data_IF_162811782205
#
_entry.id   IF_162811782205
#
_cell.length_a   1.000
_cell.length_b   1.000
_cell.length_c   1.000
_cell.angle_alpha   90.00
_cell.angle_beta   90.00
_cell.angle_gamma   90.00
#
_symmetry.space_group_name_H-M   'P 1'
#
loop_
_entity.id
_entity.type
_entity.pdbx_description
1 polymer ?
#
# COMPACT_ATOMS: atom_id res chain seq x y z
N UNK A 1 -55.95 -48.55 -4.45
CA UNK A 1 -55.00 -47.99 -3.61
C UNK A 1 -54.12 -47.23 -4.64
N UNK A 2 -54.19 -45.83 -4.28
CA UNK A 2 -53.65 -45.28 -4.70
C UNK A 2 -52.22 -45.10 -4.09
N UNK A 3 -50.84 -44.86 -5.35
CA UNK A 3 -49.58 -44.62 -5.04
C UNK A 3 -49.13 -43.36 -5.34
N UNK A 4 -49.04 -42.55 -3.78
CA UNK A 4 -48.63 -41.09 -4.39
C UNK A 4 -47.30 -41.20 -4.66
N UNK A 5 -46.68 -40.82 -5.47
CA UNK A 5 -45.27 -40.49 -6.03
C UNK A 5 -44.84 -39.17 -5.61
N UNK A 6 -44.12 -39.23 -4.52
CA UNK A 6 -43.70 -37.63 -4.07
C UNK A 6 -42.41 -37.13 -5.00
N UNK A 7 -42.10 -36.20 -5.40
CA UNK A 7 -41.22 -35.54 -6.23
C UNK A 7 -40.09 -34.93 -5.51
N UNK A 8 -39.00 -35.47 -5.57
CA UNK A 8 -38.37 -35.25 -4.88
C UNK A 8 -37.38 -33.95 -5.40
N UNK A 9 -37.27 -32.36 -5.04
CA UNK A 9 -37.06 -31.12 -5.26
C UNK A 9 -35.79 -31.39 -4.84
N UNK A 10 -34.53 -31.44 -5.55
CA UNK A 10 -33.38 -31.62 -5.38
C UNK A 10 -32.91 -30.12 -5.49
N UNK A 11 -32.95 -29.26 -4.58
CA UNK A 11 -32.54 -28.22 -4.11
C UNK A 11 -31.20 -27.97 -4.36
N UNK A 12 -30.55 -27.61 -5.57
CA UNK A 12 -29.13 -27.04 -5.92
C UNK A 12 -28.96 -26.44 -5.35
N UNK A 13 -27.72 -25.64 -4.12
CA UNK A 13 -27.49 -25.16 -3.55
C UNK A 13 -25.99 -24.77 -4.41
N UNK A 14 -26.33 -23.67 -5.26
CA UNK A 14 -25.32 -22.94 -6.28
C UNK A 14 -24.42 -22.50 -5.24
N UNK A 15 -22.95 -22.58 -4.55
CA UNK A 15 -22.09 -22.17 -3.07
C UNK A 15 -21.68 -21.12 -4.58
N UNK A 16 -21.64 -20.01 -4.87
CA UNK A 16 -21.02 -18.94 -5.62
C UNK A 16 -19.94 -18.76 -4.55
N UNK A 17 -18.30 -19.77 -4.75
CA UNK A 17 -17.70 -19.69 -4.68
C UNK A 17 -16.86 -18.36 -5.27
N UNK A 18 -16.74 -16.87 -4.77
CA UNK A 18 -15.68 -15.85 -5.05
C UNK A 18 -14.63 -16.87 -4.50
N UNK A 19 -14.23 -16.56 -6.23
CA UNK A 19 -12.84 -16.98 -6.15
C UNK A 19 -12.08 -15.76 -5.76
N UNK A 20 -11.60 -15.23 -4.54
CA UNK A 20 -10.54 -14.21 -4.28
C UNK A 20 -9.59 -14.40 -4.93
N UNK A 21 -9.57 -13.95 -5.98
CA UNK A 21 -8.20 -14.07 -7.12
C UNK A 21 -7.04 -13.96 -6.18
N UNK A 22 -6.24 -14.71 -6.28
CA UNK A 22 -5.04 -15.32 -5.35
C UNK A 22 -3.45 -14.54 -6.25
N UNK A 23 -3.37 -13.44 -5.63
CA UNK A 23 -2.27 -12.63 -5.95
C UNK A 23 -1.30 -12.96 -6.62
N UNK A 24 -0.34 -12.57 -7.74
CA UNK A 24 0.21 -13.30 -8.28
C UNK A 24 1.94 -12.54 -7.69
N UNK A 25 2.86 -13.35 -7.93
CA UNK A 25 3.98 -13.44 -7.44
C UNK A 25 4.72 -11.74 -7.22
N UNK A 26 4.31 -11.49 -8.41
CA UNK A 26 5.19 -9.70 -8.72
C UNK A 26 3.78 -8.26 -8.40
N UNK A 27 2.84 -9.08 -7.78
CA UNK A 27 1.61 -8.10 -7.10
C UNK A 27 2.39 -8.26 -5.44
N UNK A 28 2.37 -9.59 -5.37
CA UNK A 28 2.91 -9.17 -3.92
C UNK A 28 4.18 -8.50 -3.23
N UNK A 29 5.28 -8.82 -4.18
CA UNK A 29 6.34 -8.56 -3.99
C UNK A 29 6.19 -6.52 -4.33
N UNK A 30 5.49 -6.27 -5.24
CA UNK A 30 4.97 -4.49 -5.87
C UNK A 30 4.20 -3.87 -4.14
N UNK A 31 3.60 -5.33 -3.62
CA UNK A 31 2.62 -4.74 -2.06
C UNK A 31 3.77 -4.55 -1.03
N UNK A 32 4.58 -5.57 -0.90
CA UNK A 32 5.95 -5.90 -0.07
C UNK A 32 6.91 -4.35 -0.28
N UNK A 33 7.03 -4.33 -1.47
CA UNK A 33 7.74 -2.88 -2.10
C UNK A 33 7.36 -1.32 -1.48
N UNK A 34 6.26 -1.58 -1.31
CA UNK A 34 4.88 -0.42 -0.99
C UNK A 34 5.16 -0.43 0.94
N UNK A 35 5.44 -1.82 1.40
CA UNK A 35 4.84 -1.58 3.15
C UNK A 35 6.40 -0.97 3.27
N UNK A 36 7.28 -1.68 2.85
CA UNK A 36 9.12 -1.87 3.47
C UNK A 36 8.79 -0.02 3.03
N UNK A 37 8.87 0.65 2.08
CA UNK A 37 9.23 2.41 1.99
C UNK A 37 8.29 2.72 2.99
N UNK A 38 6.90 2.59 3.06
CA UNK A 38 6.25 3.20 4.56
C UNK A 38 6.91 2.88 6.10
N UNK A 39 7.71 1.20 5.83
CA UNK A 39 8.04 0.97 7.06
C UNK A 39 9.76 1.41 7.13
N UNK A 40 9.82 1.95 6.16
CA UNK A 40 11.46 2.96 6.63
C UNK A 40 11.48 4.24 6.78
N UNK A 41 9.90 4.63 6.62
CA UNK A 41 9.59 6.11 7.07
C UNK A 41 9.34 6.04 8.89
N UNK A 42 8.51 5.04 9.24
CA UNK A 42 8.17 4.77 10.52
C UNK A 42 9.26 4.50 11.48
N UNK A 43 10.62 4.03 10.49
CA UNK A 43 11.67 3.68 11.08
C UNK A 43 13.04 5.09 11.33
N UNK A 44 12.48 5.53 10.58
CA UNK A 44 13.08 7.04 10.32
C UNK A 44 14.73 5.93 9.44
N UNK A 45 14.77 5.41 8.63
CA UNK A 45 15.51 4.68 7.76
C UNK A 45 15.83 5.21 6.56
N UNK A 46 16.74 6.21 6.17
CA UNK A 46 16.54 6.64 5.04
C UNK A 46 17.40 5.65 4.21
N UNK A 47 18.54 4.66 4.38
CA UNK A 47 18.62 3.78 3.60
C UNK A 47 17.95 2.85 3.23
N UNK A 48 16.94 2.14 4.11
CA UNK A 48 16.05 1.03 3.45
C UNK A 48 15.00 2.26 3.00
N UNK A 49 14.71 3.60 2.67
CA UNK A 49 13.76 3.80 2.12
C UNK A 49 14.62 3.89 0.59
N UNK A 50 15.11 4.45 0.65
CA UNK A 50 16.00 4.77 -0.95
C UNK A 50 16.16 3.14 -1.69
N UNK A 51 17.01 2.49 -0.49
CA UNK A 51 16.40 0.70 -1.64
C UNK A 51 15.28 0.63 -2.12
N UNK A 52 14.00 0.59 -1.29
CA UNK A 52 12.52 0.62 -1.99
C UNK A 52 12.30 1.63 -3.20
N UNK A 53 12.56 2.82 -3.52
CA UNK A 53 12.58 3.34 -4.75
C UNK A 53 13.44 3.84 -5.71
N UNK A 54 13.49 4.14 -7.01
CA UNK A 54 14.33 4.66 -7.96
C UNK A 54 14.81 6.17 -7.43
N UNK A 55 16.02 6.12 -8.30
CA UNK A 55 17.04 7.62 -7.75
C UNK A 55 16.76 8.21 -8.15
N UNK A 56 15.94 8.63 -9.14
CA UNK A 56 14.66 9.67 -9.84
C UNK A 56 13.09 9.47 -9.29
N UNK A 57 12.67 9.11 -7.86
CA UNK A 57 11.69 8.63 -7.87
C UNK A 57 10.52 10.35 -7.56
N UNK A 58 9.53 10.29 -8.18
CA UNK A 58 9.02 12.00 -7.59
C UNK A 58 7.81 11.14 -7.04
N UNK A 59 7.85 12.08 -5.86
CA UNK A 59 6.41 11.97 -4.89
C UNK A 59 5.52 13.29 -4.92
N UNK A 60 3.88 12.99 -5.38
CA UNK A 60 3.14 14.31 -5.29
C UNK A 60 2.33 14.24 -3.95
N UNK A 61 2.65 15.22 -3.23
CA UNK A 61 2.56 15.38 -1.82
C UNK A 61 2.00 16.74 -1.59
N UNK A 62 0.53 16.93 -1.22
CA UNK A 62 0.17 17.83 -1.03
C UNK A 62 0.03 19.62 -1.84
N UNK A 63 0.13 19.30 -3.25
CA UNK A 63 0.29 20.13 -4.08
C UNK A 63 1.87 20.48 -4.35
N UNK A 64 2.42 20.03 -3.89
CA UNK A 64 3.98 20.00 -4.13
C UNK A 64 4.93 18.84 -4.76
N UNK A 65 5.66 18.62 -5.25
CA UNK A 65 6.76 17.47 -6.37
C UNK A 65 7.69 17.49 -5.32
N UNK A 66 7.88 16.22 -4.52
CA UNK A 66 9.67 15.96 -4.06
C UNK A 66 10.21 14.66 -4.67
N UNK A 67 11.28 15.05 -4.20
CA UNK A 67 11.77 13.70 -4.27
C UNK A 67 12.19 12.99 -3.10
N UNK A 68 13.38 11.90 -3.34
CA UNK A 68 13.69 11.37 -1.68
C UNK A 68 14.44 11.88 -0.84
N UNK A 69 15.28 12.83 -0.92
CA UNK A 69 15.86 13.49 -0.56
C UNK A 69 14.82 14.17 0.77
N UNK A 70 14.15 15.15 -0.32
CA UNK A 70 13.00 16.00 0.16
C UNK A 70 12.42 15.40 0.67
N UNK A 71 11.70 14.11 0.83
CA UNK A 71 11.17 13.03 1.70
C UNK A 71 11.97 12.81 3.10
N UNK A 72 13.22 12.48 2.89
CA UNK A 72 14.05 12.17 4.04
C UNK A 72 14.19 13.36 4.92
N UNK A 73 14.44 14.55 3.99
CA UNK A 73 14.82 15.69 5.11
C UNK A 73 13.59 15.85 6.01
N UNK A 74 12.31 16.00 5.18
CA UNK A 74 10.96 16.43 5.89
C UNK A 74 10.37 15.68 7.36
N UNK A 75 10.63 13.86 6.66
CA UNK A 75 9.79 12.78 7.37
C UNK A 75 10.85 12.01 8.73
N UNK A 76 12.33 12.06 8.24
CA UNK A 76 13.06 11.53 8.70
C UNK A 76 13.94 12.62 9.67
N UNK A 77 14.67 13.27 8.68
CA UNK A 77 16.19 14.04 9.53
C UNK A 77 15.13 14.97 10.61
N UNK A 78 14.79 16.61 9.81
CA UNK A 78 13.34 16.67 10.72
C UNK A 78 12.54 16.66 11.69
N UNK A 79 12.71 15.08 11.74
CA UNK A 79 11.37 14.40 12.92
C UNK A 79 12.45 14.14 14.03
N UNK A 80 12.53 14.85 15.03
CA UNK A 80 13.30 14.77 15.92
C UNK A 80 12.78 14.11 17.31
N UNK A 81 11.77 14.30 17.43
CA UNK A 81 10.90 12.68 18.45
C UNK A 81 11.57 12.16 19.39
N UNK A 82 11.48 12.09 20.19
CA UNK A 82 12.12 10.59 21.12
C UNK A 82 11.16 9.90 21.21
N UNK A 83 9.98 9.79 21.49
CA UNK A 83 8.12 9.19 21.44
C UNK A 83 8.27 9.35 19.81
N UNK A 84 8.45 9.39 18.93
CA UNK A 84 8.01 8.86 17.61
C UNK A 84 7.58 7.73 17.29
N UNK A 85 6.43 7.34 16.97
CA UNK A 85 6.02 6.20 16.35
C UNK A 85 5.24 5.98 15.16
N UNK A 86 5.11 5.62 14.44
CA UNK A 86 4.02 5.62 13.09
C UNK A 86 3.83 3.94 12.82
N UNK A 87 2.56 4.05 12.81
CA UNK A 87 1.60 2.12 12.72
C UNK A 87 1.48 2.66 11.14
N UNK A 88 1.61 1.78 10.20
CA UNK A 88 1.12 1.75 8.93
C UNK A 88 0.20 0.61 8.60
N UNK A 89 -1.88 0.18 8.30
CA UNK A 89 -2.22 -0.61 7.84
C UNK A 89 -2.73 0.24 6.07
N UNK A 90 -2.42 -1.13 5.34
CA UNK A 90 -2.80 -0.94 3.73
C UNK A 90 -3.96 -1.94 3.51
N UNK A 91 -4.78 -1.21 2.82
CA UNK A 91 -5.97 -1.94 1.87
C UNK A 91 -5.77 -1.74 0.30
N UNK A 92 -4.96 -2.71 -0.18
CA UNK A 92 -4.82 -2.81 -1.37
C UNK A 92 -6.13 -3.12 -2.10
N UNK A 93 -6.75 -2.02 -3.35
CA UNK A 93 -7.63 -1.90 -4.07
C UNK A 93 -7.57 -2.57 -5.25
N UNK A 94 -6.30 -2.34 -6.30
CA UNK A 94 -5.98 -2.57 -6.99
C UNK A 94 -4.27 -2.97 -7.72
N UNK A 95 -4.01 -3.86 -8.23
CA UNK A 95 -2.59 -3.81 -8.83
C UNK A 95 -2.89 -4.53 -9.94
N UNK A 96 -2.08 -3.69 -11.22
CA UNK A 96 -1.59 -4.51 -12.55
C UNK A 96 -0.14 -4.52 -12.47
N UNK A 97 0.33 -5.58 -13.40
CA UNK A 97 1.27 -5.64 -13.74
C UNK A 97 1.43 -5.44 -15.55
N UNK A 98 2.79 -5.14 -15.69
CA UNK A 98 2.88 -4.83 -17.01
C UNK A 98 4.48 -4.93 -17.25
N UNK A 99 4.85 -5.83 -17.89
CA UNK A 99 6.40 -6.59 -18.04
C UNK A 99 6.77 -5.82 -16.92
N UNK A 100 7.65 -4.91 -17.12
CA UNK A 100 8.56 -4.33 -15.92
C UNK A 100 8.22 -3.20 -15.38
N UNK A 101 6.78 -3.19 -15.39
CA UNK A 101 5.68 -1.88 -14.91
C UNK A 101 4.77 -2.53 -13.90
N UNK A 102 4.39 -1.81 -12.71
CA UNK A 102 3.44 -1.81 -12.26
C UNK A 102 2.62 -0.62 -11.54
N UNK A 103 1.01 -0.61 -11.45
CA UNK A 103 0.67 0.31 -10.43
C UNK A 103 -0.06 -0.74 -9.58
N UNK A 104 -0.25 0.31 -8.20
CA UNK A 104 -1.03 -0.08 -7.50
C UNK A 104 -1.22 1.21 -6.80
N UNK A 105 -3.36 1.05 -6.70
CA UNK A 105 -3.60 1.69 -5.48
C UNK A 105 -4.10 1.19 -4.02
N UNK A 106 -4.23 1.75 -3.41
CA UNK A 106 -4.48 1.80 -2.02
C UNK A 106 -5.13 2.80 -1.08
N UNK A 107 -5.67 2.47 0.00
CA UNK A 107 -6.18 3.00 1.40
C UNK A 107 -4.68 2.60 2.30
N UNK A 108 -4.15 4.13 2.53
CA UNK A 108 -3.07 4.05 3.62
C UNK A 108 -3.94 4.55 4.64
N UNK A 109 -3.68 4.17 5.84
CA UNK A 109 -4.13 3.97 7.52
C UNK A 109 -2.35 4.67 8.15
N UNK A 110 -2.38 5.44 9.27
CA UNK A 110 -1.49 5.74 9.76
C UNK A 110 -1.94 6.04 11.23
N UNK A 111 -1.09 5.50 12.39
CA UNK A 111 -1.50 5.96 13.58
C UNK A 111 0.22 6.38 14.10
N UNK A 112 0.09 7.85 14.42
CA UNK A 112 1.57 8.51 14.36
C UNK A 112 1.42 9.33 15.95
N UNK A 113 2.65 8.52 16.45
CA UNK A 113 2.60 9.44 17.93
C UNK A 113 3.83 10.41 17.52
N UNK A 114 3.88 11.61 17.96
CA UNK A 114 4.94 12.82 18.15
C UNK A 114 4.71 13.75 19.13
N UNK A 115 5.83 14.02 19.91
CA UNK A 115 5.78 14.71 21.12
C UNK A 115 4.59 14.73 21.45
N UNK A 116 4.31 13.69 22.32
CA UNK A 116 3.33 13.21 23.41
C UNK A 116 1.56 13.81 22.58
N UNK A 117 1.66 14.08 21.34
CA UNK A 117 0.07 13.90 20.33
C UNK A 117 0.18 13.01 19.59
N UNK A 118 -0.92 12.42 19.79
CA UNK A 118 -1.59 11.26 18.75
C UNK A 118 -1.90 11.73 17.63
N UNK A 119 -1.93 11.56 16.15
CA UNK A 119 -2.82 11.77 14.99
C UNK A 119 -2.87 10.55 14.43
N UNK A 120 -3.98 10.58 13.80
CA UNK A 120 -4.90 9.26 12.36
C UNK A 120 -4.74 9.99 11.21
N UNK A 121 -3.96 9.48 10.42
CA UNK A 121 -4.01 10.13 8.93
C UNK A 121 -4.44 8.79 8.11
N UNK A 122 -5.35 9.56 7.25
CA UNK A 122 -5.99 8.53 6.23
C UNK A 122 -5.38 9.41 4.32
N UNK A 123 -4.66 8.15 4.20
CA UNK A 123 -4.83 9.08 2.19
C UNK A 123 -4.99 7.92 1.40
N UNK A 124 -5.06 8.78 -0.03
CA UNK A 124 -5.73 7.50 -0.97
C UNK A 124 -4.61 7.57 -1.94
N UNK A 125 -3.38 6.98 -2.01
CA UNK A 125 -2.61 6.79 -2.95
C UNK A 125 -2.31 6.11 -4.00
N UNK A 126 -1.69 6.36 -5.01
CA UNK A 126 -1.30 5.19 -6.48
C UNK A 126 -0.07 5.55 -6.11
N UNK A 127 0.45 4.16 -6.72
CA UNK A 127 2.29 3.96 -6.67
C UNK A 127 2.32 3.58 -8.48
N UNK A 128 3.72 3.76 -8.77
CA UNK A 128 4.08 3.44 -9.85
C UNK A 128 4.77 2.77 -9.63
N UNK A 129 6.08 1.47 -9.75
CA UNK A 129 6.88 0.88 -9.28
C UNK A 129 7.52 0.59 -11.09
N UNK A 130 8.89 0.21 -11.29
CA UNK A 130 9.28 -0.14 -11.70
C UNK A 130 10.25 -1.14 -11.39
N UNK A 131 10.61 -2.46 -12.14
CA UNK A 131 11.14 -3.96 -11.96
C UNK A 131 12.80 -3.54 -12.29
N UNK A 132 14.15 -3.27 -11.69
CA UNK A 132 15.27 -3.13 -11.47
C UNK A 132 16.23 -3.94 -10.94
N UNK A 133 16.80 -5.32 -11.49
CA UNK A 133 17.61 -6.10 -11.73
C UNK A 133 17.13 -6.96 -10.29
N UNK A 134 15.96 -7.92 -10.91
CA UNK A 134 14.84 -8.19 -10.10
C UNK A 134 14.31 -7.72 -9.23
N UNK A 135 14.07 -6.68 -8.61
CA UNK A 135 13.84 -5.72 -7.60
C UNK A 135 12.88 -4.66 -7.86
N UNK A 136 11.59 -4.87 -7.46
CA UNK A 136 10.32 -3.72 -8.00
C UNK A 136 10.64 -2.17 -6.76
N UNK A 137 10.55 -1.27 -7.11
CA UNK A 137 11.18 0.05 -6.88
C UNK A 137 9.60 1.16 -7.55
N UNK A 138 9.89 1.71 -6.08
CA UNK A 138 8.78 3.06 -6.27
C UNK A 138 9.24 3.61 -7.54
N UNK A 139 9.00 4.65 -8.55
CA UNK A 139 9.19 5.26 -9.36
C UNK A 139 8.16 6.54 -9.36
N UNK A 140 7.10 6.51 -9.08
CA UNK A 140 6.06 6.99 -8.89
C UNK A 140 5.16 7.10 -7.35
N UNK A 141 5.33 8.06 -6.63
CA UNK A 141 4.04 7.82 -5.81
C UNK A 141 3.25 9.37 -5.64
N UNK A 142 1.72 9.21 -5.74
CA UNK A 142 0.98 10.81 -5.63
C UNK A 142 0.10 9.79 -4.69
N UNK A 143 -0.12 11.18 -3.37
CA UNK A 143 -0.69 10.81 -1.81
C UNK A 143 -1.79 12.14 -2.27
N UNK A 144 -2.93 11.55 -1.86
CA UNK A 144 -4.34 12.54 -1.51
C UNK A 144 -4.53 12.26 -0.13
N UNK A 145 -4.35 13.13 0.73
CA UNK A 145 -4.96 13.16 2.02
C UNK A 145 -6.14 13.17 2.21
N UNK A 146 -7.02 12.14 3.16
CA UNK A 146 -8.19 11.76 2.90
C UNK A 146 -8.63 12.94 4.21
N UNK A 147 -7.83 12.61 5.29
CA UNK A 147 -8.19 12.38 6.59
C UNK A 147 -7.10 12.97 7.38
N UNK A 148 -7.09 13.85 8.28
CA UNK A 148 -6.26 14.08 9.70
C UNK A 148 -6.81 14.30 10.95
N UNK A 149 -7.10 13.67 11.94
CA UNK A 149 -7.26 13.79 13.52
C UNK A 149 -6.95 14.68 14.15
#
# INVERSE_FOLDING_TARGET
MKKIILPILAIYFSTLLQAQQQLTNDQREVHQTVINFFGALSNRDSVSLKNNCTDDILLFETGSIWNADTLILKAITLNTATDFKRINSFDFINTTIADNTAWTTYNLHSEITRNGKQATVQWMETVIAIKEKQKWKIKVLHSTLIKRN
#
